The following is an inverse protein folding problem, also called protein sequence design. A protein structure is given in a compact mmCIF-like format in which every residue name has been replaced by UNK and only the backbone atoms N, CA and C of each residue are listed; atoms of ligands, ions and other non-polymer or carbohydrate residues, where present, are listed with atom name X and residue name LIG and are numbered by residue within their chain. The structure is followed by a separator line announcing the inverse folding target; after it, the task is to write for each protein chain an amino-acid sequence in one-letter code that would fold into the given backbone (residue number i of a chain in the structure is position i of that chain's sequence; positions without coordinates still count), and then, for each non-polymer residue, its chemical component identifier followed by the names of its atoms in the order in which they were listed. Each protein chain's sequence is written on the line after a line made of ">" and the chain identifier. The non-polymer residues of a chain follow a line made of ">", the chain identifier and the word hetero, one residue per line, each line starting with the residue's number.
data_IF_862087190858
#
_entry.id   IF_862087190858
#
_cell.length_a   1.000
_cell.length_b   1.000
_cell.length_c   1.000
_cell.angle_alpha   90.00
_cell.angle_beta   90.00
_cell.angle_gamma   90.00
#
_symmetry.space_group_name_H-M   'P 1'
#
loop_
_entity.id
_entity.type
_entity.pdbx_description
1 polymer ?
#
# COMPACT_ATOMS: atom_id res chain seq x y z
N UNK A 1 -0.51 -6.76 4.82
CA UNK A 1 -0.53 -7.39 3.90
C UNK A 1 0.74 -7.32 3.19
N UNK A 2 0.80 -8.20 2.17
CA UNK A 2 2.10 -8.46 1.61
C UNK A 2 2.73 -9.86 2.98
N UNK A 3 3.77 -9.45 2.50
CA UNK A 3 4.79 -10.68 3.95
C UNK A 3 4.74 -10.20 5.19
N UNK A 4 4.81 -11.77 5.89
CA UNK A 4 4.64 -11.80 6.99
C UNK A 4 5.71 -11.81 8.26
N UNK A 5 5.40 -10.86 9.11
CA UNK A 5 6.68 -10.09 9.86
C UNK A 5 7.74 -9.37 9.64
N UNK A 6 7.43 -9.05 8.55
CA UNK A 6 8.43 -7.83 7.29
C UNK A 6 8.94 -6.91 8.36
N UNK A 7 8.11 -6.06 8.26
CA UNK A 7 7.49 -4.52 9.48
C UNK A 7 8.47 -4.88 10.56
N UNK A 8 8.09 -5.90 11.38
CA UNK A 8 9.40 -6.31 12.65
C UNK A 8 11.02 -6.38 12.29
N UNK A 9 10.96 -7.15 11.54
CA UNK A 9 12.53 -7.03 10.74
C UNK A 9 12.76 -5.80 10.46
N UNK A 10 11.84 -5.21 9.87
CA UNK A 10 12.25 -3.94 9.23
C UNK A 10 12.58 -2.79 9.96
N UNK A 11 11.89 -2.76 11.09
CA UNK A 11 11.92 -1.51 12.60
C UNK A 11 12.88 -1.03 12.77
N UNK A 12 14.13 -1.72 12.60
CA UNK A 12 15.80 -0.93 12.82
C UNK A 12 15.66 0.22 12.09
N UNK A 13 15.92 0.37 11.14
CA UNK A 13 15.66 1.09 10.17
C UNK A 13 14.77 2.13 9.54
N UNK A 14 13.22 2.33 10.37
CA UNK A 14 12.33 2.92 10.20
C UNK A 14 12.94 4.40 10.36
N UNK A 15 12.64 5.06 10.06
CA UNK A 15 12.65 6.39 10.24
C UNK A 15 11.17 7.44 10.41
N UNK A 16 11.11 8.05 11.41
CA UNK A 16 10.07 9.13 11.52
C UNK A 16 10.56 10.15 10.73
N UNK A 17 9.18 10.81 9.66
CA UNK A 17 9.54 11.76 9.16
C UNK A 17 8.34 12.58 9.08
N UNK A 18 8.51 13.87 9.19
CA UNK A 18 6.91 14.92 9.39
C UNK A 18 6.44 15.30 7.61
N UNK A 19 5.42 15.26 7.72
CA UNK A 19 5.20 15.35 5.86
C UNK A 19 5.49 16.53 5.78
N UNK A 20 5.65 17.58 6.07
CA UNK A 20 6.18 18.72 5.52
C UNK A 20 7.62 19.16 4.93
N UNK A 21 8.59 17.77 5.63
CA UNK A 21 9.50 17.23 4.89
C UNK A 21 9.78 17.06 3.35
N UNK A 22 8.79 16.51 3.07
CA UNK A 22 8.37 15.96 1.54
C UNK A 22 7.14 16.78 1.00
N UNK A 23 7.87 17.91 1.25
CA UNK A 23 7.23 19.07 0.25
C UNK A 23 8.11 19.13 -0.95
N UNK A 24 7.94 19.31 -2.41
CA UNK A 24 8.34 19.16 -3.57
C UNK A 24 8.61 17.69 -3.91
N UNK A 25 8.42 16.45 -3.18
CA UNK A 25 8.15 15.33 -3.74
C UNK A 25 7.32 14.98 -4.54
N UNK A 26 7.24 14.01 -5.25
CA UNK A 26 6.70 13.52 -6.08
C UNK A 26 6.15 11.30 -5.84
N UNK A 27 5.00 11.23 -5.23
CA UNK A 27 4.77 10.05 -4.88
C UNK A 27 3.74 9.58 -5.52
N UNK A 28 4.15 8.55 -5.55
CA UNK A 28 3.34 6.78 -5.94
C UNK A 28 2.42 6.79 -4.67
N UNK A 29 1.03 6.74 -4.93
CA UNK A 29 0.15 5.79 -4.17
C UNK A 29 -0.86 5.18 -4.39
N UNK A 30 -1.11 3.45 -3.76
CA UNK A 30 -1.60 2.71 -3.98
C UNK A 30 -2.80 3.23 -3.67
N UNK A 31 -4.31 3.38 -4.49
CA UNK A 31 -5.69 3.69 -4.26
C UNK A 31 -6.03 3.12 -3.87
N UNK A 32 -6.07 1.88 -4.21
CA UNK A 32 -7.29 0.64 -3.40
C UNK A 32 -6.94 0.36 -2.07
N UNK A 33 -5.74 0.57 -1.65
CA UNK A 33 -5.40 0.90 -0.21
C UNK A 33 -6.08 1.61 0.52
N UNK A 34 -5.87 2.99 -0.15
CA UNK A 34 -6.55 4.12 0.57
C UNK A 34 -8.28 3.91 0.88
N UNK A 35 -8.81 3.35 -0.27
CA UNK A 35 -10.08 3.51 -0.50
C UNK A 35 -10.56 2.19 0.66
N UNK A 36 -9.73 1.11 1.12
CA UNK A 36 -10.03 0.14 1.56
C UNK A 36 -9.93 0.94 3.41
N UNK A 37 -8.84 1.69 3.63
CA UNK A 37 -8.78 1.97 4.83
C UNK A 37 -9.54 3.08 5.30
N UNK A 38 -10.24 3.75 4.38
CA UNK A 38 -11.11 5.12 4.54
C UNK A 38 -12.49 3.78 4.92
N UNK A 39 -12.72 3.08 4.11
CA UNK A 39 -14.10 2.15 4.84
C UNK A 39 -14.06 1.50 5.79
N UNK A 40 -12.97 0.87 6.39
CA UNK A 40 -12.77 0.38 7.57
C UNK A 40 -12.56 1.32 8.60
N UNK A 41 -12.19 2.31 8.61
CA UNK A 41 -12.83 3.66 9.50
C UNK A 41 -14.41 3.91 9.26
N UNK A 42 -14.76 4.16 8.28
CA UNK A 42 -16.13 4.18 7.82
C UNK A 42 -17.11 3.07 8.87
N UNK A 43 -16.80 2.17 8.89
CA UNK A 43 -17.63 0.80 9.31
C UNK A 43 -17.43 0.80 10.85
N UNK A 44 -16.10 1.18 11.46
CA UNK A 44 -15.95 0.97 13.00
C UNK A 44 -16.85 2.56 13.62
N UNK A 45 -17.56 3.85 13.14
CA UNK A 45 -17.55 5.09 13.50
C UNK A 45 -19.12 5.04 13.11
N UNK A 46 -19.91 4.09 12.49
CA UNK A 46 -21.23 4.09 12.31
C UNK A 46 -22.12 5.44 11.31
N UNK A 47 -20.56 6.20 10.79
CA UNK A 47 -21.32 7.42 10.08
C UNK A 47 -21.11 7.04 8.46
N UNK A 48 -22.16 7.01 7.29
CA UNK A 48 -21.81 7.15 6.31
C UNK A 48 -21.37 7.99 5.68
N UNK A 49 -19.76 8.37 5.73
CA UNK A 49 -19.51 9.48 4.80
C UNK A 49 -18.59 8.53 3.36
N UNK A 50 -18.71 8.88 2.06
CA UNK A 50 -18.85 8.56 1.10
C UNK A 50 -17.05 8.50 0.84
N UNK A 51 -16.56 7.31 0.67
CA UNK A 51 -15.03 7.28 0.75
C UNK A 51 -13.80 8.26 0.06
N UNK A 52 -14.33 8.88 -1.30
CA UNK A 52 -13.51 9.67 -1.94
C UNK A 52 -13.60 10.86 -1.38
N UNK A 53 -14.70 11.57 0.03
CA UNK A 53 -14.49 12.48 0.72
C UNK A 53 -13.07 12.42 1.48
N UNK A 54 -12.91 11.47 1.77
CA UNK A 54 -12.04 11.20 2.76
C UNK A 54 -10.70 11.16 2.08
N UNK A 55 -10.25 10.38 0.87
CA UNK A 55 -9.35 10.42 -0.36
C UNK A 55 -9.46 12.51 -0.58
N UNK A 56 -10.46 12.95 -0.88
CA UNK A 56 -10.07 14.66 -1.30
C UNK A 56 -9.66 15.25 -0.27
N UNK A 57 -9.97 15.03 0.75
CA UNK A 57 -9.17 15.78 2.49
C UNK A 57 -7.65 15.44 2.06
N UNK A 58 -7.44 14.08 2.16
CA UNK A 58 -5.87 13.68 2.42
C UNK A 58 -5.15 14.00 0.94
N UNK A 59 -5.48 14.00 -0.40
CA UNK A 59 -5.09 14.82 -1.49
C UNK A 59 -5.12 15.94 -1.67
N UNK A 60 -6.07 16.66 -1.05
CA UNK A 60 -5.74 18.38 -1.18
C UNK A 60 -4.89 18.84 0.46
N UNK A 61 -5.22 18.00 1.11
CA UNK A 61 -3.58 18.32 2.22
C UNK A 61 -2.30 18.19 1.61
N UNK A 62 -2.09 16.87 1.02
CA UNK A 62 -0.72 16.77 0.53
C UNK A 62 -0.35 17.55 -0.38
N UNK A 63 -0.93 17.88 -1.21
CA UNK A 63 -1.05 18.89 -2.94
C UNK A 63 -0.44 20.53 -2.16
N UNK A 64 -1.41 20.79 -0.80
CA UNK A 64 -1.27 22.38 -0.20
C UNK A 64 0.12 21.95 0.29
N UNK A 65 0.68 20.96 0.96
CA UNK A 65 2.06 20.91 1.13
C UNK A 65 2.94 21.05 -0.01
N UNK A 66 2.68 20.94 -1.44
CA UNK A 66 3.46 21.24 -2.32
C UNK A 66 3.74 19.14 -2.28
N UNK A 67 3.46 18.39 -1.69
CA UNK A 67 3.80 16.81 -2.52
C UNK A 67 2.70 16.82 -3.45
N UNK A 68 3.54 16.18 -4.37
CA UNK A 68 2.82 15.88 -5.82
C UNK A 68 2.67 14.33 -5.63
N UNK A 69 1.60 14.38 -6.27
CA UNK A 69 0.90 12.58 -6.04
C UNK A 69 0.66 11.67 -7.54
N UNK A 70 1.11 10.79 -8.14
CA UNK A 70 0.33 9.81 -9.11
C UNK A 70 -0.09 8.87 -8.49
N UNK A 71 -1.44 8.27 -8.54
CA UNK A 71 -2.44 7.18 -7.85
C UNK A 71 -2.39 6.37 -8.68
N UNK A 72 -2.02 4.76 -7.99
CA UNK A 72 -2.13 3.64 -8.66
C UNK A 72 -3.63 2.97 -8.57
N UNK A 73 -3.86 2.89 -9.86
CA UNK A 73 -5.25 2.05 -9.75
C UNK A 73 -4.76 0.34 -9.68
N UNK A 74 -5.35 -0.83 -8.96
CA UNK A 74 -5.02 -1.88 -9.29
C UNK A 74 -5.80 -2.44 -10.92
N UNK A 75 -4.61 -3.30 -11.58
CA UNK A 75 -5.35 -4.04 -12.91
C UNK A 75 -5.67 -5.84 -12.40
N UNK A 76 -5.07 -6.60 -13.15
CA UNK A 76 -6.21 -7.80 -12.71
C UNK A 76 -4.94 -8.38 -12.16
N UNK A 77 -5.12 -8.84 -11.02
CA UNK A 77 -4.70 -9.73 -9.98
C UNK A 77 -4.11 -10.94 -10.32
N UNK A 78 -3.21 -11.13 -10.34
CA UNK A 78 -2.51 -12.71 -10.32
C UNK A 78 -2.85 -13.82 -10.40
N UNK A 79 -3.11 -14.96 -10.74
CA UNK A 79 -3.56 -16.17 -10.59
C UNK A 79 -3.32 -16.89 -9.08
N UNK A 80 -2.02 -16.82 -8.43
CA UNK A 80 -1.34 -17.10 -7.54
C UNK A 80 -2.04 -16.75 -6.25
N UNK A 81 -2.60 -15.55 -6.64
CA UNK A 81 -3.12 -14.54 -5.14
C UNK A 81 -4.56 -14.82 -5.32
N UNK A 82 -5.26 -15.83 -6.14
CA UNK A 82 -6.82 -16.18 -6.45
C UNK A 82 -7.26 -16.41 -4.81
N UNK A 83 -6.26 -17.42 -4.40
CA UNK A 83 -6.62 -18.29 -3.01
C UNK A 83 -7.21 -17.55 -1.56
N UNK A 84 -5.90 -16.34 -1.42
CA UNK A 84 -5.86 -15.00 -0.58
C UNK A 84 -6.43 -14.36 -0.39
N UNK A 85 -6.93 -13.95 -1.50
CA UNK A 85 -7.94 -13.05 -1.85
C UNK A 85 -9.55 -13.85 -1.61
N UNK A 86 -9.99 -14.71 -2.12
CA UNK A 86 -10.88 -15.25 -1.77
C UNK A 86 -11.10 -15.75 -0.61
N UNK A 87 -10.38 -15.81 0.21
CA UNK A 87 -10.24 -16.14 1.93
C UNK A 87 -10.39 -14.74 2.41
N UNK A 88 -9.97 -13.29 2.03
CA UNK A 88 -9.98 -12.08 2.36
C UNK A 88 -11.44 -11.89 2.37
N UNK A 89 -11.50 -11.74 1.08
CA UNK A 89 -13.53 -11.72 1.03
C UNK A 89 -14.63 -12.61 1.69
N UNK A 90 -14.32 -13.54 1.91
CA UNK A 90 -14.98 -14.43 2.57
C UNK A 90 -15.05 -13.69 4.24
N UNK A 91 -13.78 -13.96 4.75
CA UNK A 91 -13.70 -13.25 6.17
C UNK A 91 -14.25 -11.72 6.31
N UNK A 92 -14.23 -10.88 5.19
CA UNK A 92 -14.46 -9.47 5.33
C UNK A 92 -15.81 -9.57 4.98
N UNK A 93 -16.62 -10.47 4.06
CA UNK A 93 -17.92 -9.77 3.71
C UNK A 93 -19.34 -11.15 3.68
N UNK A 94 -18.70 -12.37 4.15
CA UNK A 94 -19.16 -13.37 4.38
C UNK A 94 -19.96 -13.56 3.25
N UNK A 95 -21.25 -13.89 3.10
CA UNK A 95 -22.26 -13.88 2.24
C UNK A 95 -22.58 -12.93 1.25
N UNK A 96 -21.99 -11.71 1.73
CA UNK A 96 -22.00 -10.52 0.70
C UNK A 96 -21.07 -10.70 -0.45
N UNK A 97 -19.95 -11.53 -0.36
CA UNK A 97 -18.34 -11.95 -0.44
C UNK A 97 -18.65 -11.74 -2.66
N UNK A 98 -20.10 -12.29 -3.14
CA UNK A 98 -20.00 -12.64 -4.48
C UNK A 98 -20.38 -10.56 -5.28
N UNK A 99 -20.69 -9.89 -4.30
CA UNK A 99 -21.12 -8.55 -4.62
C UNK A 99 -19.94 -7.02 -4.42
N UNK A 100 -19.36 -7.42 -3.55
CA UNK A 100 -18.29 -6.54 -3.02
C UNK A 100 -17.37 -6.59 -4.38
N UNK A 101 -16.61 -7.29 -4.99
CA UNK A 101 -15.61 -6.34 -5.98
C UNK A 101 -16.16 -5.57 -6.85
N UNK A 102 -17.42 -5.86 -7.57
CA UNK A 102 -18.30 -5.06 -8.21
C UNK A 102 -18.33 -3.79 -7.78
N UNK A 103 -18.85 -3.28 -6.65
CA UNK A 103 -18.96 -2.73 -5.69
C UNK A 103 -17.66 -1.57 -5.50
N UNK A 104 -16.87 -2.26 -4.85
CA UNK A 104 -15.47 -1.64 -4.83
C UNK A 104 -15.16 -0.99 -5.95
N UNK A 105 -14.81 -2.19 -7.03
CA UNK A 105 -14.38 -1.44 -8.67
C UNK A 105 -15.15 0.15 -8.87
N UNK A 106 -16.68 0.10 -8.64
CA UNK A 106 -17.49 1.34 -8.55
C UNK A 106 -16.62 2.73 -7.60
N UNK A 107 -16.60 2.39 -6.15
CA UNK A 107 -15.90 3.15 -5.83
C UNK A 107 -14.67 3.62 -6.51
N UNK A 108 -13.69 2.79 -6.46
CA UNK A 108 -12.09 3.30 -7.37
C UNK A 108 -12.28 4.34 -8.15
N UNK A 109 -13.55 4.03 -9.48
CA UNK A 109 -13.75 4.72 -10.70
C UNK A 109 -14.45 6.26 -9.94
N UNK A 110 -15.93 6.11 -8.96
CA UNK A 110 -15.60 7.49 -8.44
C UNK A 110 -14.81 8.27 -8.01
N UNK A 111 -13.70 7.77 -7.26
CA UNK A 111 -12.05 7.99 -6.54
C UNK A 111 -11.44 8.86 -7.88
N UNK A 112 -11.29 7.96 -8.88
CA UNK A 112 -10.88 8.30 -9.95
C UNK A 112 -11.22 9.53 -10.95
N UNK A 113 -12.52 9.55 -11.08
CA UNK A 113 -13.30 10.76 -11.50
C UNK A 113 -12.74 12.14 -10.62
N UNK A 114 -13.04 11.90 -9.73
CA UNK A 114 -12.73 12.80 -8.04
C UNK A 114 -11.15 13.50 -8.50
N UNK A 115 -10.31 12.72 -9.02
CA UNK A 115 -8.67 12.67 -9.56
C UNK A 115 -9.07 13.90 -10.47
N UNK A 116 -9.29 13.28 -11.22
CA UNK A 116 -9.33 13.88 -13.12
C UNK A 116 -9.91 15.55 -12.47
N UNK A 117 -10.96 15.62 -11.41
CA UNK A 117 -11.46 16.91 -11.18
C UNK A 117 -10.61 17.54 -10.56
N UNK A 118 -9.69 17.21 -9.75
CA UNK A 118 -8.61 17.57 -9.12
C UNK A 118 -7.18 17.88 -9.25
N UNK A 119 -7.01 17.89 -10.86
CA UNK A 119 -6.04 18.22 -12.19
C UNK A 119 -4.54 16.72 -11.35
N UNK A 120 -5.00 16.20 -10.14
CA UNK A 120 -4.54 14.72 -9.78
C UNK A 120 -3.81 13.62 -11.45
N UNK A 121 -2.98 13.26 -11.49
CA UNK A 121 -2.39 12.03 -11.92
C UNK A 121 -2.87 11.25 -11.89
N UNK A 122 -3.60 9.71 -12.71
CA UNK A 122 -3.86 8.69 -12.21
C UNK A 122 -3.86 7.41 -13.18
N UNK A 123 -3.00 6.05 -13.15
CA UNK A 123 -2.63 5.23 -14.05
C UNK A 123 -3.35 3.89 -13.20
N UNK A 124 -3.82 2.88 -14.48
CA UNK A 124 -3.92 1.47 -14.02
C UNK A 124 -2.45 0.55 -14.03
N UNK A 125 -2.41 -0.09 -13.41
CA UNK A 125 -1.89 -1.20 -13.55
C UNK A 125 -1.89 -2.80 -14.16
N UNK A 126 -0.96 -3.20 -14.82
CA UNK A 126 -1.24 -4.95 -15.46
C UNK A 126 -1.91 -5.34 -14.79
N UNK A 127 -1.17 -5.36 -13.65
CA UNK A 127 -1.40 -6.81 -12.66
C UNK A 127 -1.48 -5.53 -11.17
N UNK A 128 -0.81 -5.78 -9.95
CA UNK A 128 -0.98 -5.11 -8.75
C UNK A 128 -0.62 -3.78 -8.82
N UNK A 129 -0.94 -3.16 -8.19
CA UNK A 129 -1.00 -1.61 -8.06
C UNK A 129 0.20 -1.09 -7.40
N UNK A 130 0.74 -1.93 -6.11
CA UNK A 130 1.93 -2.03 -5.50
C UNK A 130 3.07 -1.90 -6.35
N UNK A 131 3.22 -3.08 -6.84
CA UNK A 131 3.95 -3.42 -8.79
C UNK A 131 4.09 -1.83 -9.24
N UNK A 132 3.22 -1.70 -9.53
CA UNK A 132 3.32 -0.46 -10.49
C UNK A 132 3.90 1.12 -9.78
N UNK A 133 3.72 0.82 -8.39
CA UNK A 133 4.09 1.78 -7.37
C UNK A 133 5.63 2.02 -7.22
N UNK A 134 6.23 0.41 -7.27
CA UNK A 134 7.49 0.61 -7.02
C UNK A 134 8.32 0.58 -8.09
N UNK A 135 7.70 0.12 -9.70
CA UNK A 135 8.48 0.40 -10.95
C UNK A 135 8.96 1.83 -10.90
N UNK A 136 7.52 2.72 -11.12
CA UNK A 136 7.64 4.43 -10.73
C UNK A 136 8.80 4.59 -9.69
N UNK A 137 8.64 3.78 -8.36
CA UNK A 137 10.41 4.72 -8.15
C UNK A 137 11.34 4.19 -8.26
N UNK A 138 11.35 3.05 -8.62
CA UNK A 138 12.79 2.31 -9.09
C UNK A 138 13.38 2.95 -10.20
N UNK A 139 11.98 3.54 -11.36
CA UNK A 139 12.93 4.12 -12.59
C UNK A 139 13.09 5.42 -12.21
N UNK A 140 12.79 6.16 -10.87
CA UNK A 140 13.17 7.46 -10.67
C UNK A 140 12.04 8.98 -11.24
N UNK A 141 11.18 8.08 -11.71
CA UNK A 141 9.40 9.29 -11.96
C UNK A 141 9.03 9.45 -10.26
N UNK A 142 8.93 8.78 -9.43
CA UNK A 142 8.67 9.38 -8.34
C UNK A 142 9.82 9.06 -7.26
N UNK A 143 9.62 9.75 -6.42
CA UNK A 143 10.47 9.33 -5.02
C UNK A 143 10.17 8.64 -3.93
N UNK A 144 8.88 7.85 -4.07
CA UNK A 144 8.59 7.07 -2.78
C UNK A 144 7.60 6.95 -3.32
N UNK A 145 6.71 5.42 -2.66
CA UNK A 145 5.36 4.93 -2.28
C UNK A 145 5.20 5.13 -1.27
N UNK A 146 3.66 5.64 -1.13
CA UNK A 146 2.71 5.76 -0.08
C UNK A 146 1.63 4.17 -0.04
N UNK A 147 2.66 3.43 0.84
CA UNK A 147 1.56 2.15 1.19
C UNK A 147 2.01 1.43 2.32
N UNK A 148 1.03 0.60 3.02
CA UNK A 148 1.23 -0.18 4.08
C UNK A 148 1.80 -1.81 3.58
N UNK A 149 1.34 -1.90 2.60
CA UNK A 149 2.39 -3.05 1.67
C UNK A 149 3.69 -3.99 1.84
N UNK A 150 3.88 -4.62 2.13
CA UNK A 150 5.56 -5.06 2.12
C UNK A 150 6.11 -5.29 0.72
N UNK A 151 4.76 -5.96 0.15
CA UNK A 151 5.12 -6.29 -1.26
C UNK A 151 6.04 -5.43 -2.36
N UNK A 152 6.01 -4.48 -2.03
CA UNK A 152 6.48 -3.07 -2.83
C UNK A 152 7.64 -3.33 -2.79
N UNK A 153 8.65 -3.41 -1.54
CA UNK A 153 10.11 -3.87 -1.86
C UNK A 153 10.58 -4.99 -2.45
N UNK A 154 9.63 -5.77 -2.88
CA UNK A 154 9.68 -6.94 -3.32
C UNK A 154 9.75 -6.86 -5.23
N UNK A 155 8.93 -6.14 -5.03
CA UNK A 155 8.76 -5.35 -6.59
C UNK A 155 9.95 -4.06 -6.77
N UNK A 156 10.78 -4.24 -6.17
CA UNK A 156 11.95 -3.38 -6.09
C UNK A 156 12.05 -1.75 -5.94
N UNK A 157 10.79 -1.28 -4.99
CA UNK A 157 10.88 0.45 -4.49
C UNK A 157 11.99 0.37 -3.68
N UNK A 158 12.54 1.72 -3.74
CA UNK A 158 13.69 2.34 -3.62
C UNK A 158 13.23 2.97 -1.91
N UNK A 159 11.91 3.75 -1.93
CA UNK A 159 11.57 4.16 -0.50
C UNK A 159 10.04 4.32 -0.47
N UNK A 160 9.58 3.61 0.82
CA UNK A 160 8.29 3.26 1.10
C UNK A 160 8.06 3.81 2.55
N UNK A 161 6.88 4.79 2.33
CA UNK A 161 6.31 5.45 3.22
C UNK A 161 5.41 5.05 3.50
N UNK A 162 5.01 5.02 4.96
CA UNK A 162 3.78 3.87 5.57
C UNK A 162 3.16 4.76 7.03
N UNK A 163 2.51 4.12 7.42
CA UNK A 163 1.40 4.56 8.58
C UNK A 163 0.81 5.89 8.49
N UNK A 164 0.37 6.10 6.98
CA UNK A 164 -0.68 7.58 6.85
C UNK A 164 -1.25 8.38 7.45
N UNK A 165 -0.95 9.00 8.18
CA UNK A 165 -2.08 9.27 9.25
C UNK A 165 -1.95 11.16 9.51
N UNK A 166 -2.98 11.99 9.19
CA UNK A 166 -3.52 12.93 9.35
C UNK A 166 -4.38 13.54 10.43
N UNK A 167 -3.37 12.91 11.66
CA UNK A 167 -3.91 13.38 13.05
C UNK A 167 -3.57 15.03 12.93
N UNK A 168 -4.86 16.10 13.67
CA UNK A 168 -4.52 17.24 13.41
C UNK A 168 -3.89 17.81 15.04
N UNK A 169 -3.65 16.82 15.82
CA UNK A 169 -3.27 17.41 17.42
C UNK A 169 -1.78 17.74 17.14
N UNK A 170 -1.20 16.60 16.42
CA UNK A 170 0.51 16.88 16.30
C UNK A 170 0.82 16.98 15.02
N UNK A 171 2.11 17.35 14.86
CA UNK A 171 2.35 17.40 13.27
C UNK A 171 2.45 16.19 12.17
N UNK A 172 1.75 15.99 11.47
CA UNK A 172 1.57 14.34 11.37
C UNK A 172 3.11 13.87 10.42
N UNK A 173 3.52 12.69 11.33
CA UNK A 173 3.99 11.81 10.49
C UNK A 173 4.01 10.62 9.79
N UNK A 174 4.76 10.57 8.95
CA UNK A 174 5.16 8.90 8.19
C UNK A 174 6.27 7.85 8.61
N UNK A 175 6.34 7.00 8.55
CA UNK A 175 7.27 5.91 8.85
C UNK A 175 8.48 5.90 7.34
N UNK A 176 9.01 6.22 7.20
CA UNK A 176 10.12 5.90 6.23
C UNK A 176 11.11 4.99 5.99
N UNK A 177 11.08 3.86 5.15
CA UNK A 177 12.16 2.83 4.48
C UNK A 177 12.56 2.83 3.75
N UNK A 178 14.06 2.90 3.49
CA UNK A 178 14.81 3.29 2.23
C UNK A 178 15.63 2.07 2.24
N UNK A 179 15.83 1.27 0.84
CA UNK A 179 16.16 0.20 0.44
C UNK A 179 17.82 0.04 0.53
N UNK A 180 18.40 1.39 0.60
CA UNK A 180 19.79 1.75 0.82
C UNK A 180 20.34 1.58 2.63
N UNK A 181 19.09 1.44 3.06
CA UNK A 181 19.23 1.42 5.00
C UNK A 181 19.05 0.25 5.08
N UNK A 182 18.25 -0.52 4.44
CA UNK A 182 17.85 -2.07 4.66
C UNK A 182 19.27 -2.74 4.05
N UNK A 183 19.97 -2.49 2.85
CA UNK A 183 20.97 -2.95 2.55
C UNK A 183 22.13 -2.41 3.73
N UNK A 184 22.82 -2.02 3.80
CA UNK A 184 23.52 -1.20 4.99
C UNK A 184 23.32 -2.07 6.15
N UNK A 185 22.33 -1.65 6.92
CA UNK A 185 22.12 -2.04 8.36
C UNK A 185 21.20 -3.10 8.93
N UNK A 186 20.71 -3.87 7.91
CA UNK A 186 20.60 -5.09 8.04
C UNK A 186 21.17 -6.26 7.12
N UNK A 187 22.34 -6.10 6.14
CA UNK A 187 22.32 -6.77 4.95
C UNK A 187 21.33 -7.89 4.27
N UNK A 188 20.12 -7.13 3.88
CA UNK A 188 18.95 -7.65 2.93
C UNK A 188 19.05 -6.74 1.89
N UNK A 189 19.51 -7.86 1.00
CA UNK A 189 19.07 -6.87 -0.43
C UNK A 189 18.00 -7.57 -0.87
N UNK A 190 17.13 -7.03 -2.10
CA UNK A 190 15.83 -7.41 -2.51
C UNK A 190 15.89 -9.09 -2.47
N UNK A 191 16.80 -9.82 -3.15
CA UNK A 191 16.98 -10.97 -3.24
C UNK A 191 16.70 -11.94 -2.12
N UNK A 192 17.01 -10.62 -0.83
CA UNK A 192 17.20 -11.75 0.29
C UNK A 192 15.66 -11.33 1.15
N UNK A 193 15.09 -10.36 0.74
CA UNK A 193 14.32 -10.07 1.01
C UNK A 193 12.66 -10.77 0.60
N UNK A 194 13.03 -11.23 -0.72
CA UNK A 194 12.06 -12.36 -1.79
C UNK A 194 12.29 -13.71 -1.24
N UNK A 195 13.76 -13.77 -1.15
CA UNK A 195 13.62 -15.13 -0.07
C UNK A 195 13.12 -15.23 1.22
N UNK A 196 13.12 -14.08 2.11
CA UNK A 196 12.55 -14.50 3.63
C UNK A 196 10.97 -14.59 3.09
N UNK A 197 10.05 -13.26 2.29
CA UNK A 197 9.14 -13.52 2.01
C UNK A 197 8.15 -14.93 1.71
N UNK A 198 9.76 -15.91 1.20
CA UNK A 198 8.91 -16.88 0.62
C UNK A 198 8.61 -18.15 1.62
N UNK A 199 9.78 -17.91 3.15
CA UNK A 199 10.13 -18.55 4.13
C UNK A 199 8.95 -17.99 5.13
N UNK A 200 8.58 -16.93 5.06
CA UNK A 200 7.70 -16.17 6.25
C UNK A 200 6.70 -16.38 5.38
N UNK A 201 6.30 -16.98 4.35
CA UNK A 201 4.77 -16.61 3.58
C UNK A 201 4.71 -14.85 3.28
N UNK A 202 3.70 -15.52 2.13
CA UNK A 202 3.28 -13.84 1.40
C UNK A 202 2.13 -13.92 0.91
N UNK A 203 1.24 -12.83 0.26
CA UNK A 203 0.35 -13.06 -0.63
C UNK A 203 -0.24 -13.97 -1.26
N UNK A 204 0.84 -14.49 -2.04
CA UNK A 204 1.08 -15.54 -3.33
C UNK A 204 1.62 -17.18 -2.89
N UNK A 205 2.37 -17.02 -1.65
CA UNK A 205 2.51 -18.23 -1.04
C UNK A 205 2.25 -18.67 0.61
N UNK A 206 1.54 -19.44 1.05
CA UNK A 206 1.34 -19.68 2.01
C UNK A 206 2.66 -19.81 2.87
N UNK A 207 2.50 -19.49 4.17
CA UNK A 207 4.18 -19.91 5.26
C UNK A 207 4.52 -21.05 5.18
N UNK A 208 5.57 -21.29 4.57
CA UNK A 208 6.62 -22.30 4.23
C UNK A 208 6.70 -23.11 6.27
N UNK A 209 7.15 -22.49 6.92
CA UNK A 209 7.15 -22.73 8.47
C UNK A 209 6.47 -24.01 9.22
N UNK A 210 4.62 -23.62 8.58
CA UNK A 210 3.90 -24.35 8.78
C UNK A 210 3.79 -25.71 8.16
N UNK A 211 4.82 -25.52 7.16
CA UNK A 211 4.50 -27.24 6.49
C UNK A 211 6.17 -28.23 7.07
N UNK A 212 7.07 -27.65 7.57
CA UNK A 212 8.00 -28.58 8.41
C UNK A 212 7.29 -29.36 9.46
N UNK A 213 6.56 -28.97 10.28
CA UNK A 213 5.74 -29.91 11.37
C UNK A 213 5.75 -31.50 11.07
N UNK A 214 6.04 -31.81 9.69
CA UNK A 214 5.32 -32.93 9.22
C UNK A 214 6.57 -34.50 9.26
N UNK A 215 7.81 -33.99 9.27
CA UNK A 215 8.86 -35.06 9.55
C UNK A 215 9.87 -34.93 10.39
N UNK A 216 9.43 -34.47 11.69
CA UNK A 216 10.42 -34.72 12.84
C UNK A 216 9.90 -36.02 13.93
#
# INVERSE_FOLDING_TARGET
>A
MGVHELWSILEPVRKSVPLYSLSGKTLAVDLSLWVCEAQHVQAMMGRVTKPHLNLFFRVSSLTLMGIKLIFVMEGEAPKLKAETMYKRNQGRFGTKAAAAPKRFKAILRECAEMLDCMGVPWVTAAGEAEAMCAYLDSQGLVDGCITNDGDAFLYGARTVYRNFNMNTKQDPQLDCYQTSDVERDLHLSRENLVGLAIFLGCDYIPNVINMVHIYV
#
